data_IF_106519412473
#
_entry.id   IF_106519412473
#
_cell.length_a   1.000
_cell.length_b   1.000
_cell.length_c   1.000
_cell.angle_alpha   90.00
_cell.angle_beta   90.00
_cell.angle_gamma   90.00
#
_symmetry.space_group_name_H-M   'P 1'
#
loop_
_entity.id
_entity.type
_entity.pdbx_description
1 polymer ?
#
# COMPACT_ATOMS: atom_id res chain seq x y z
N UNK A 1 -9.74 -2.47 -12.74
CA UNK A 1 -9.76 -2.54 -11.25
C UNK A 1 -11.21 -2.90 -10.83
N UNK A 2 -11.24 -4.48 -9.74
CA UNK A 2 -12.39 -4.45 -9.02
C UNK A 2 -12.09 -4.54 -7.84
N UNK A 3 -13.33 -4.47 -7.41
CA UNK A 3 -12.81 -4.73 -5.67
C UNK A 3 -14.27 -5.07 -5.04
N UNK A 4 -13.91 -6.10 -3.50
CA UNK A 4 -14.80 -7.09 -3.08
C UNK A 4 -14.67 -6.49 -1.50
N UNK A 5 -15.68 -6.00 -0.94
CA UNK A 5 -15.51 -6.59 0.34
C UNK A 5 -16.21 -7.39 0.98
N UNK A 6 -15.32 -8.34 2.04
CA UNK A 6 -15.82 -9.67 2.76
C UNK A 6 -15.86 -9.09 4.03
N UNK A 7 -16.69 -10.46 4.54
CA UNK A 7 -16.37 -10.25 6.35
C UNK A 7 -16.87 -8.75 6.92
N UNK A 8 -17.80 -8.11 6.67
CA UNK A 8 -18.66 -6.57 6.91
C UNK A 8 -19.01 -7.03 8.31
N UNK A 9 -19.52 -5.97 9.45
CA UNK A 9 -18.73 -4.79 9.30
C UNK A 9 -17.35 -4.46 9.67
N UNK A 10 -17.27 -5.41 11.17
CA UNK A 10 -15.91 -5.45 12.05
C UNK A 10 -14.28 -5.70 11.66
N UNK A 11 -14.45 -6.53 10.40
CA UNK A 11 -13.34 -7.43 10.33
C UNK A 11 -13.00 -7.32 9.00
N UNK A 12 -13.37 -6.31 8.34
CA UNK A 12 -13.65 -6.17 6.53
C UNK A 12 -12.20 -6.84 5.81
N UNK A 13 -12.38 -7.14 4.61
CA UNK A 13 -11.24 -7.92 4.06
C UNK A 13 -11.48 -7.38 2.19
N UNK A 14 -10.82 -6.97 2.33
CA UNK A 14 -10.88 -6.03 0.55
C UNK A 14 -10.06 -6.59 -0.08
N UNK A 15 -10.71 -7.73 -1.20
CA UNK A 15 -10.31 -8.28 -2.55
C UNK A 15 -9.57 -7.37 -3.53
N UNK A 16 -8.89 -7.10 -4.36
CA UNK A 16 -8.65 -6.42 -5.46
C UNK A 16 -8.36 -7.53 -6.83
N UNK A 17 -9.01 -7.21 -7.54
CA UNK A 17 -8.74 -7.87 -9.30
C UNK A 17 -7.74 -6.61 -9.71
N UNK A 18 -7.19 -6.63 -9.97
CA UNK A 18 -6.21 -5.82 -10.96
C UNK A 18 -6.05 -6.48 -12.46
N UNK A 19 -6.52 -5.66 -13.29
CA UNK A 19 -6.36 -6.28 -14.83
C UNK A 19 -4.25 -5.55 -14.99
N UNK A 20 -4.13 -6.76 -16.29
CA UNK A 20 -2.74 -6.08 -16.56
C UNK A 20 -2.39 -4.90 -16.53
N UNK A 21 -1.17 -4.70 -15.69
CA UNK A 21 -0.38 -3.09 -15.68
C UNK A 21 -1.45 -2.44 -15.20
N UNK A 22 -2.12 -2.82 -14.28
CA UNK A 22 -2.97 -2.22 -13.37
C UNK A 22 -2.08 -2.21 -11.86
N UNK A 23 -2.00 -0.85 -10.98
CA UNK A 23 -1.20 -1.07 -9.10
C UNK A 23 -2.67 -0.20 -8.57
N UNK A 24 -2.26 -0.51 -7.77
CA UNK A 24 -3.19 0.37 -6.42
C UNK A 24 -2.04 0.66 -5.10
N UNK A 25 -2.27 1.56 -4.26
CA UNK A 25 -1.57 1.87 -3.45
C UNK A 25 -2.19 1.58 -2.05
N UNK A 26 -1.57 0.80 -1.28
CA UNK A 26 -2.21 0.84 0.07
C UNK A 26 -1.47 1.02 1.28
N UNK A 27 -1.93 1.15 2.34
CA UNK A 27 -1.16 1.90 3.49
C UNK A 27 -0.31 0.46 3.83
N UNK A 28 0.81 0.22 4.70
CA UNK A 28 2.06 -0.17 5.21
C UNK A 28 1.49 -1.26 6.27
N UNK A 29 1.40 -2.83 5.78
CA UNK A 29 0.88 -3.67 6.21
C UNK A 29 -0.33 -3.40 6.20
N UNK A 30 -1.07 -3.28 4.93
CA UNK A 30 -2.73 -3.58 4.93
C UNK A 30 -2.64 -5.15 4.23
N UNK A 31 -1.68 -5.52 3.29
CA UNK A 31 -1.73 -6.60 2.77
C UNK A 31 -1.12 -8.17 3.34
N UNK A 32 -2.61 -8.71 2.84
CA UNK A 32 -3.00 -10.23 3.57
C UNK A 32 -2.39 -11.07 3.20
N UNK A 33 -2.53 -10.92 1.90
CA UNK A 33 -2.51 -12.10 0.71
C UNK A 33 -2.21 -11.52 -0.77
N UNK A 34 -1.73 -12.03 -1.18
CA UNK A 34 -1.45 -11.79 -2.92
C UNK A 34 -1.36 -13.41 -3.80
N UNK A 35 -1.77 -12.85 -5.26
CA UNK A 35 -1.47 -13.87 -6.53
C UNK A 35 -0.05 -14.05 -6.72
N UNK A 36 0.94 -15.43 -7.54
CA UNK A 36 1.81 -15.24 -7.50
C UNK A 36 2.03 -14.19 -9.15
N UNK A 37 1.53 -13.60 -9.91
CA UNK A 37 1.33 -12.62 -11.03
C UNK A 37 1.22 -11.02 -9.95
N UNK A 38 0.97 -10.86 -8.93
CA UNK A 38 1.17 -9.23 -8.56
C UNK A 38 2.75 -9.20 -7.17
N UNK A 39 3.43 -8.09 -8.04
CA UNK A 39 4.46 -7.56 -7.94
C UNK A 39 4.16 -6.49 -6.66
N UNK A 40 4.94 -6.59 -5.41
CA UNK A 40 4.74 -5.92 -4.08
C UNK A 40 5.91 -4.92 -4.33
N UNK A 41 5.50 -3.55 -4.68
CA UNK A 41 6.48 -2.59 -4.78
C UNK A 41 6.39 -1.32 -3.26
N UNK A 42 7.36 -1.38 -2.13
CA UNK A 42 7.79 -0.18 -1.36
C UNK A 42 8.37 0.72 -1.54
N UNK A 43 7.44 2.12 -1.28
CA UNK A 43 7.92 3.47 -1.24
C UNK A 43 7.58 4.39 -0.29
N UNK A 44 8.99 4.65 0.06
CA UNK A 44 9.47 5.95 1.61
C UNK A 44 8.14 6.88 0.79
N UNK A 45 7.40 7.65 1.06
CA UNK A 45 6.71 9.00 0.28
C UNK A 45 7.51 9.91 0.92
N UNK A 46 8.19 10.44 -0.18
CA UNK A 46 9.29 11.81 -0.08
C UNK A 46 10.62 10.93 -0.45
N UNK A 47 10.84 9.79 -0.28
CA UNK A 47 12.09 9.25 -0.22
C UNK A 47 12.93 9.87 0.43
N UNK A 48 14.44 9.29 0.72
CA UNK A 48 15.27 9.02 1.89
C UNK A 48 15.63 11.08 1.46
N UNK A 49 16.04 11.79 0.63
CA UNK A 49 16.54 13.16 1.18
C UNK A 49 15.38 14.32 1.50
N UNK A 50 13.46 13.82 1.66
CA UNK A 50 12.39 14.50 2.19
C UNK A 50 12.30 13.92 3.63
N UNK A 51 12.77 12.24 4.23
CA UNK A 51 12.87 12.11 5.56
C UNK A 51 14.74 12.99 6.26
N UNK A 52 15.17 13.04 5.49
CA UNK A 52 16.38 13.43 5.89
C UNK A 52 16.07 15.00 6.13
N UNK A 53 15.67 15.93 5.15
CA UNK A 53 15.32 17.25 5.05
C UNK A 53 14.44 17.42 6.36
N UNK A 54 13.25 16.34 6.24
CA UNK A 54 12.37 16.60 7.79
C UNK A 54 13.20 16.28 9.44
N UNK A 55 14.17 15.26 9.31
CA UNK A 55 14.80 15.12 9.88
C UNK A 55 15.78 16.23 10.83
N UNK A 56 16.65 16.76 9.78
CA UNK A 56 17.20 18.19 10.07
C UNK A 56 16.91 19.31 10.07
N UNK A 57 15.59 19.45 9.50
CA UNK A 57 14.72 20.85 9.78
C UNK A 57 13.41 20.86 10.48
N UNK A 58 13.21 19.73 11.02
CA UNK A 58 12.11 19.39 12.01
C UNK A 58 12.65 19.14 13.80
N UNK A 59 14.18 19.17 13.65
CA UNK A 59 14.56 19.57 15.26
C UNK A 59 13.73 18.98 16.11
N UNK A 60 14.66 17.86 16.39
CA UNK A 60 15.23 17.71 17.83
C UNK A 60 16.78 18.57 17.92
#
# INVERSE_FOLDING_TARGET
MQTEILYRPSYSLTVVKLGPNEGIRVEAGAMVSMSPGVTLETKMAGGILASLKRSMLGGE
#
